data_IF_962636655938
#
_entry.id   IF_962636655938
#
_cell.length_a   1.000
_cell.length_b   1.000
_cell.length_c   1.000
_cell.angle_alpha   90.00
_cell.angle_beta   90.00
_cell.angle_gamma   90.00
#
_symmetry.space_group_name_H-M   'P 1'
#
loop_
_entity.id
_entity.type
_entity.pdbx_description
1 polymer ?
#
# COMPACT_ATOMS: atom_id res chain seq x y z
N UNK A 1 26.55 2.24 -55.30
CA UNK A 1 26.60 1.82 -53.71
C UNK A 1 25.39 2.68 -53.49
N UNK A 2 24.55 2.43 -53.41
CA UNK A 2 23.82 1.57 -52.70
C UNK A 2 24.15 1.16 -51.32
N UNK A 3 22.71 1.85 -50.32
CA UNK A 3 22.15 0.74 -49.83
C UNK A 3 20.69 1.61 -49.34
N UNK A 4 20.28 0.93 -49.26
CA UNK A 4 18.57 0.74 -49.18
C UNK A 4 18.03 0.51 -47.84
N UNK A 5 16.94 0.90 -47.22
CA UNK A 5 15.96 0.70 -46.12
C UNK A 5 16.26 1.83 -44.68
N UNK A 6 15.76 1.33 -44.07
CA UNK A 6 13.97 1.48 -43.79
C UNK A 6 13.51 2.24 -42.56
N UNK A 7 12.28 2.46 -43.07
CA UNK A 7 11.02 3.37 -41.72
C UNK A 7 10.61 2.32 -41.03
N UNK A 8 10.51 3.23 -39.80
CA UNK A 8 8.74 3.62 -39.27
C UNK A 8 9.57 3.88 -37.71
N UNK A 9 8.31 4.44 -37.27
CA UNK A 9 7.53 5.08 -36.20
C UNK A 9 8.00 4.64 -34.74
N UNK A 10 7.56 4.96 -33.75
CA UNK A 10 7.49 4.60 -32.61
C UNK A 10 6.90 5.60 -31.78
N UNK A 11 5.61 6.44 -31.33
CA UNK A 11 4.97 5.81 -30.47
C UNK A 11 5.33 5.90 -29.12
N UNK A 12 3.91 6.55 -28.50
CA UNK A 12 4.39 7.59 -27.19
C UNK A 12 4.30 6.27 -26.14
N UNK A 13 5.15 6.66 -25.14
CA UNK A 13 5.19 6.41 -23.85
C UNK A 13 3.77 6.70 -23.24
N UNK A 14 2.71 5.26 -23.13
CA UNK A 14 1.24 5.64 -22.56
C UNK A 14 1.76 4.61 -20.99
N UNK A 15 2.28 5.46 -20.25
CA UNK A 15 2.66 4.83 -18.58
C UNK A 15 1.43 4.17 -18.16
N UNK A 16 1.39 3.10 -18.83
CA UNK A 16 0.53 2.12 -18.41
C UNK A 16 0.89 1.56 -16.68
N UNK A 17 -0.39 2.11 -15.79
CA UNK A 17 -0.09 1.29 -14.39
C UNK A 17 -0.59 0.21 -14.39
N UNK A 18 0.33 -0.76 -14.44
CA UNK A 18 -0.14 -2.08 -14.44
C UNK A 18 -0.70 -2.40 -12.76
N UNK A 19 -1.70 -3.60 -13.35
CA UNK A 19 -2.66 -3.88 -12.34
C UNK A 19 -1.39 -4.90 -11.43
N UNK A 20 -1.15 -4.55 -9.70
CA UNK A 20 -0.81 -5.54 -8.80
C UNK A 20 -1.86 -6.59 -8.60
N UNK A 21 -1.74 -7.55 -9.84
CA UNK A 21 -2.34 -9.08 -9.69
C UNK A 21 -1.83 -10.24 -9.02
N UNK A 22 -2.09 -10.27 -8.10
CA UNK A 22 -1.08 -11.65 -7.40
C UNK A 22 -1.89 -12.01 -6.15
N UNK A 23 -2.39 -13.21 -5.91
CA UNK A 23 -2.92 -14.11 -4.81
C UNK A 23 -2.39 -13.89 -3.51
N UNK A 24 -3.18 -12.96 -2.65
CA UNK A 24 -2.92 -13.15 -1.16
C UNK A 24 -2.18 -14.33 -0.49
N UNK A 25 -1.38 -15.25 -0.42
CA UNK A 25 -0.83 -16.63 0.02
C UNK A 25 -1.16 -16.42 1.44
N UNK A 26 -2.36 -17.61 1.79
CA UNK A 26 -2.83 -17.68 3.09
C UNK A 26 -1.26 -19.04 3.46
N UNK A 27 -1.08 -18.94 4.52
CA UNK A 27 0.11 -19.48 5.20
C UNK A 27 -0.85 -21.19 5.80
N UNK A 28 -2.38 -21.23 4.79
CA UNK A 28 -3.41 -22.38 5.04
C UNK A 28 -4.21 -22.14 3.86
N UNK A 29 -4.06 -22.46 2.91
CA UNK A 29 -4.41 -23.04 1.82
C UNK A 29 -5.52 -22.50 0.74
N UNK A 30 -6.59 -21.98 1.82
CA UNK A 30 -7.35 -20.74 0.81
C UNK A 30 -6.82 -19.55 0.30
N UNK A 31 -7.14 -19.45 -1.54
CA UNK A 31 -6.79 -18.21 -2.19
C UNK A 31 -7.67 -17.56 -1.84
N UNK A 32 -8.39 -16.52 -0.94
CA UNK A 32 -9.01 -15.43 -1.69
C UNK A 32 -8.77 -14.51 -2.71
N UNK A 33 -9.53 -14.79 -3.70
CA UNK A 33 -9.72 -13.90 -4.93
C UNK A 33 -10.71 -12.57 -4.73
N UNK A 34 -9.40 -11.63 -3.66
CA UNK A 34 -10.42 -9.97 -3.97
C UNK A 34 -11.21 -9.38 -4.93
N UNK A 35 -10.75 -9.74 -6.12
CA UNK A 35 -11.19 -9.18 -7.31
C UNK A 35 -12.79 -9.76 -7.35
N UNK A 36 -12.68 -11.47 -7.06
CA UNK A 36 -14.19 -11.84 -6.78
C UNK A 36 -15.03 -11.62 -6.36
N UNK A 37 -14.71 -11.01 -4.71
CA UNK A 37 -15.58 -10.43 -3.75
C UNK A 37 -15.84 -9.06 -4.12
N UNK A 38 -15.06 -8.35 -5.06
CA UNK A 38 -15.17 -7.14 -5.48
C UNK A 38 -16.43 -7.12 -6.17
N UNK A 39 -16.32 -8.01 -7.12
CA UNK A 39 -17.35 -7.85 -8.83
C UNK A 39 -18.67 -8.64 -8.19
N UNK A 40 -18.67 -9.45 -6.81
CA UNK A 40 -19.92 -9.97 -6.09
C UNK A 40 -20.70 -8.56 -5.40
N UNK A 41 -19.70 -8.00 -4.92
CA UNK A 41 -20.22 -6.78 -4.44
C UNK A 41 -20.88 -5.48 -4.58
N UNK A 42 -20.40 -5.26 -6.36
CA UNK A 42 -20.70 -4.30 -7.08
C UNK A 42 -21.84 -4.83 -7.97
N UNK A 43 -22.20 -6.24 -8.28
CA UNK A 43 -23.22 -6.84 -8.55
C UNK A 43 -24.53 -6.30 -7.73
N UNK A 44 -24.20 -6.62 -6.54
CA UNK A 44 -24.95 -7.04 -5.34
C UNK A 44 -25.64 -5.42 -5.22
N UNK A 45 -24.54 -5.17 -5.11
CA UNK A 45 -24.97 -3.12 -4.84
C UNK A 45 -26.20 -2.66 -6.21
N UNK A 46 -25.52 -2.32 -7.56
CA UNK A 46 -26.39 -2.64 -8.35
C UNK A 46 -27.63 -3.37 -8.71
N UNK A 47 -27.90 -4.85 -8.27
CA UNK A 47 -29.09 -5.40 -8.07
C UNK A 47 -29.84 -5.05 -7.13
N UNK A 48 -29.91 -4.42 -5.80
CA UNK A 48 -30.16 -3.77 -4.80
C UNK A 48 -30.82 -2.34 -5.23
N UNK A 49 -29.90 -1.68 -5.59
CA UNK A 49 -30.70 -0.64 -5.93
C UNK A 49 -31.89 -0.46 -7.37
N UNK A 50 -31.59 -1.40 -7.73
CA UNK A 50 -32.75 -1.38 -9.05
C UNK A 50 -33.88 -2.25 -8.36
N UNK A 51 -33.93 -2.99 -7.09
CA UNK A 51 -35.03 -3.79 -6.56
C UNK A 51 -35.91 -3.03 -5.35
N UNK A 52 -35.61 -1.58 -5.31
CA UNK A 52 -36.40 -0.67 -4.31
C UNK A 52 -38.03 -1.24 -4.56
N UNK A 53 -38.34 -1.76 -3.84
CA UNK A 53 -40.00 -2.38 -3.17
C UNK A 53 -40.48 -1.25 -2.77
N UNK A 54 -41.64 -1.39 -2.79
CA UNK A 54 -43.06 -0.36 -2.31
C UNK A 54 -42.96 0.08 -0.83
N UNK A 55 -42.52 -1.31 0.02
CA UNK A 55 -42.53 -1.71 1.32
C UNK A 55 -41.74 -0.76 2.47
N UNK A 56 -41.92 0.48 2.85
CA UNK A 56 -41.04 0.95 3.45
C UNK A 56 -39.54 0.76 4.28
N UNK A 57 -40.15 -0.78 5.29
CA UNK A 57 -39.67 -1.34 5.93
C UNK A 57 -38.25 -2.20 5.64
N UNK A 58 -38.57 -2.70 4.22
CA UNK A 58 -37.66 -3.56 3.41
C UNK A 58 -36.79 -2.39 2.82
N UNK A 59 -37.19 -1.22 2.42
CA UNK A 59 -36.59 -0.17 1.75
C UNK A 59 -35.29 0.17 2.78
N UNK A 60 -36.31 0.64 4.40
CA UNK A 60 -35.13 0.82 5.10
C UNK A 60 -33.42 -0.11 5.56
N UNK A 61 -34.27 -1.00 5.32
CA UNK A 61 -33.15 -2.63 5.81
C UNK A 61 -31.99 -2.70 4.16
N UNK A 62 -32.80 -2.63 3.08
CA UNK A 62 -32.26 -2.17 1.97
C UNK A 62 -30.64 -0.93 1.62
N UNK A 63 -31.49 0.09 2.30
CA UNK A 63 -30.37 1.28 2.51
C UNK A 63 -29.47 1.28 3.42
N UNK A 64 -29.51 0.46 4.49
CA UNK A 64 -28.73 0.20 5.78
C UNK A 64 -27.66 -1.13 4.95
N UNK A 65 -28.00 -2.15 3.97
CA UNK A 65 -27.75 -2.72 3.73
C UNK A 65 -25.84 -2.41 2.17
N UNK A 66 -27.00 -1.29 1.82
CA UNK A 66 -25.88 -0.68 0.87
C UNK A 66 -24.82 0.03 1.66
N UNK A 67 -25.59 0.59 2.40
CA UNK A 67 -24.46 1.75 3.16
C UNK A 67 -23.22 1.13 3.64
N UNK A 68 -23.56 0.02 4.32
CA UNK A 68 -22.50 -1.44 4.98
C UNK A 68 -21.31 -1.55 4.17
N UNK A 69 -22.33 -2.43 2.85
CA UNK A 69 -21.39 -2.28 1.49
C UNK A 69 -20.62 -1.41 0.53
N UNK A 70 -21.17 -0.01 0.56
CA UNK A 70 -20.31 1.11 0.14
C UNK A 70 -19.32 1.04 1.03
N UNK A 71 -19.57 1.69 2.61
CA UNK A 71 -18.21 1.56 3.33
C UNK A 71 -17.23 0.50 3.52
N UNK A 72 -17.61 -0.72 3.46
CA UNK A 72 -16.41 -2.09 3.56
C UNK A 72 -16.07 -1.99 1.91
N UNK A 73 -16.45 -1.78 1.20
CA UNK A 73 -15.94 -1.65 -0.21
C UNK A 73 -14.37 -0.36 -0.61
N UNK A 74 -15.28 0.55 0.42
CA UNK A 74 -14.28 1.88 0.31
C UNK A 74 -13.24 1.93 1.15
N UNK A 75 -13.34 0.88 2.32
CA UNK A 75 -12.12 0.27 3.07
C UNK A 75 -11.12 -0.83 2.35
N UNK A 76 -11.87 -1.29 1.85
CA UNK A 76 -10.96 -2.52 1.02
C UNK A 76 -9.75 -1.59 -0.19
N UNK A 77 -10.56 -0.48 -0.55
CA UNK A 77 -9.73 -0.03 -1.69
C UNK A 77 -8.75 0.52 -0.93
N UNK A 78 -8.90 1.02 0.46
CA UNK A 78 -7.81 2.02 0.92
C UNK A 78 -6.79 1.03 1.04
N UNK A 79 -7.13 0.14 1.85
CA UNK A 79 -6.05 -0.96 2.19
C UNK A 79 -5.56 -1.39 1.33
N UNK A 80 -5.99 -2.17 -0.31
CA UNK A 80 -5.16 -2.79 -0.92
C UNK A 80 -4.55 -1.12 -1.50
N UNK A 81 -4.30 -0.27 -1.16
CA UNK A 81 -3.44 0.70 -1.91
C UNK A 81 -2.46 0.68 -0.91
N UNK A 82 -2.74 0.78 0.13
CA UNK A 82 -1.77 0.49 1.24
C UNK A 82 -0.61 -0.36 1.27
N UNK A 83 -1.42 -1.58 1.13
CA UNK A 83 -0.80 -2.73 1.05
C UNK A 83 0.08 -2.61 -0.42
N UNK A 84 -0.38 -2.31 -1.31
CA UNK A 84 0.32 -1.99 -2.22
C UNK A 84 1.69 -0.66 -2.29
N UNK A 85 1.84 0.08 -1.68
CA UNK A 85 2.17 1.03 -1.62
C UNK A 85 3.90 0.79 -0.67
N UNK A 86 3.12 0.05 0.39
CA UNK A 86 4.28 -0.34 1.72
C UNK A 86 4.86 -1.45 0.81
N UNK A 87 4.33 -2.06 -0.25
CA UNK A 87 5.71 -3.13 -1.33
C UNK A 87 6.34 -2.06 -1.76
N UNK A 88 5.97 -0.99 -2.48
CA UNK A 88 6.94 -0.68 -3.39
C UNK A 88 7.95 0.39 -2.34
N UNK A 89 7.71 0.57 -1.41
CA UNK A 89 8.69 1.29 -0.38
C UNK A 89 9.54 0.10 0.19
N UNK A 90 9.49 -1.25 0.02
CA UNK A 90 10.07 -2.41 1.08
C UNK A 90 10.85 -2.94 -0.50
N UNK A 91 10.23 -2.65 -1.91
CA UNK A 91 11.08 -3.04 -2.72
C UNK A 91 11.96 -2.11 -3.47
N UNK A 92 11.37 -0.42 -3.30
CA UNK A 92 12.92 0.58 -3.35
C UNK A 92 13.57 0.48 -2.19
N UNK A 93 13.22 0.08 -1.51
CA UNK A 93 14.35 -0.21 -0.22
C UNK A 93 15.50 -0.86 -0.18
N UNK A 94 15.26 -1.67 -1.01
CA UNK A 94 16.07 -3.40 -0.81
C UNK A 94 17.24 -3.42 -0.96
N UNK A 95 17.50 -2.51 -2.30
CA UNK A 95 18.75 -1.81 -2.62
C UNK A 95 19.64 -1.03 -2.14
N UNK A 96 18.96 -0.06 -1.21
CA UNK A 96 19.82 0.51 0.26
C UNK A 96 20.01 -0.18 1.27
N UNK A 97 19.08 -1.15 1.35
CA UNK A 97 19.55 -1.96 2.96
C UNK A 97 20.85 -3.36 2.15
N UNK A 98 20.81 -3.81 1.03
CA UNK A 98 21.86 -4.46 0.81
C UNK A 98 23.17 -4.13 0.80
N UNK A 99 22.85 -2.95 0.41
CA UNK A 99 24.04 -2.00 0.38
C UNK A 99 24.93 -1.41 1.78
N UNK A 100 24.32 -1.69 2.96
CA UNK A 100 24.50 -1.49 4.17
C UNK A 100 25.14 -2.41 4.71
N UNK A 101 25.26 -3.77 4.17
CA UNK A 101 25.29 -4.43 5.00
C UNK A 101 27.26 -4.46 4.64
N UNK A 102 27.72 -4.38 5.42
CA UNK A 102 29.16 -4.67 5.14
C UNK A 102 30.06 -5.84 4.68
N UNK A 103 30.93 -5.33 3.75
CA UNK A 103 32.38 -6.72 3.70
C UNK A 103 33.73 -6.89 4.89
N UNK A 104 33.34 -5.40 5.34
CA UNK A 104 34.84 -5.34 6.25
C UNK A 104 34.91 -4.34 7.07
N UNK A 105 36.18 -3.80 7.86
CA UNK A 105 36.15 -2.64 8.78
C UNK A 105 36.44 -1.30 8.58
N UNK A 106 36.50 -1.07 7.04
CA UNK A 106 36.94 0.35 6.59
C UNK A 106 35.26 0.85 6.29
N UNK A 107 35.18 2.07 7.15
CA UNK A 107 33.78 2.57 7.40
C UNK A 107 33.32 2.82 5.62
N UNK A 108 32.11 4.01 5.99
CA UNK A 108 31.61 4.31 4.60
C UNK A 108 32.25 5.12 3.91
N UNK A 109 33.31 4.73 3.07
CA UNK A 109 34.07 5.12 1.33
C UNK A 109 33.03 6.55 0.82
N UNK A 110 33.88 7.18 0.53
CA UNK A 110 32.67 8.21 -0.37
C UNK A 110 32.07 7.64 -1.40
N UNK A 111 32.37 6.92 -1.94
CA UNK A 111 31.91 6.16 -3.57
C UNK A 111 30.82 5.22 -2.79
N UNK A 112 31.00 4.47 -1.72
CA UNK A 112 29.76 3.77 -1.33
C UNK A 112 28.67 4.77 -0.67
N UNK A 113 29.07 5.62 0.04
CA UNK A 113 28.08 6.75 0.34
C UNK A 113 27.05 7.69 -0.71
N UNK A 114 27.64 7.54 -1.85
CA UNK A 114 27.25 8.28 -2.82
C UNK A 114 26.03 7.33 -3.56
N UNK A 115 26.28 6.03 -3.44
CA UNK A 115 25.67 4.77 -4.07
C UNK A 115 24.48 4.68 -3.07
N UNK A 116 24.76 4.74 -1.51
CA UNK A 116 23.39 4.72 -0.16
C UNK A 116 22.51 5.99 -0.76
N UNK A 117 23.34 7.26 -0.71
CA UNK A 117 21.96 8.17 -1.20
C UNK A 117 21.46 8.08 -2.29
N UNK A 118 22.01 7.70 -3.63
CA UNK A 118 20.86 7.28 -4.68
C UNK A 118 20.29 6.70 -4.39
N UNK A 119 20.29 5.35 -4.45
CA UNK A 119 19.44 4.04 -3.03
C UNK A 119 18.14 4.35 -2.94
N UNK A 120 18.70 5.20 -1.69
CA UNK A 120 17.55 6.23 -0.53
C UNK A 120 16.67 6.80 -1.74
N UNK A 121 17.02 7.84 -2.26
CA UNK A 121 16.41 8.61 -3.41
C UNK A 121 15.06 8.03 -3.99
N UNK A 122 15.08 6.90 -4.20
CA UNK A 122 13.85 6.07 -4.75
C UNK A 122 13.24 5.42 -3.71
N UNK A 123 14.14 5.14 -2.84
CA UNK A 123 12.67 4.63 -1.69
C UNK A 123 11.76 6.01 -1.14
N UNK A 124 12.96 6.81 -1.00
CA UNK A 124 12.30 9.07 -0.92
C UNK A 124 10.92 8.88 -1.77
N UNK A 125 11.05 9.04 -3.09
CA UNK A 125 9.99 8.62 -3.79
C UNK A 125 8.51 8.45 -3.82
N UNK A 126 9.04 6.85 -3.53
CA UNK A 126 7.95 5.63 -2.92
C UNK A 126 6.94 6.37 -1.72
N UNK A 127 8.29 6.78 -0.42
CA UNK A 127 7.43 7.24 0.79
C UNK A 127 6.82 8.91 0.65
N UNK A 128 7.33 9.36 -0.33
CA UNK A 128 6.02 10.88 -0.51
C UNK A 128 4.95 10.07 -0.84
N UNK A 129 4.91 9.18 -2.04
CA UNK A 129 3.63 8.79 -2.44
C UNK A 129 2.85 8.49 -1.19
N UNK A 130 3.16 7.35 -0.43
CA UNK A 130 2.84 6.41 0.51
C UNK A 130 1.99 8.01 1.27
N UNK A 131 3.05 8.96 1.71
CA UNK A 131 2.70 10.15 2.40
C UNK A 131 1.48 11.05 1.91
N UNK A 132 1.11 11.38 0.84
CA UNK A 132 0.09 12.03 -0.04
C UNK A 132 -0.95 10.99 0.20
N UNK A 133 -0.97 9.61 -0.03
CA UNK A 133 -1.86 8.58 0.06
C UNK A 133 -2.32 8.85 1.54
N UNK A 134 -1.56 8.73 2.54
CA UNK A 134 -2.02 9.63 3.84
C UNK A 134 -2.55 10.44 4.42
N UNK A 135 -1.88 11.36 3.74
CA UNK A 135 -3.18 12.40 4.55
C UNK A 135 -4.32 12.84 3.44
N UNK A 136 -4.79 11.63 2.44
CA UNK A 136 -6.09 11.71 1.94
C UNK A 136 -7.15 10.43 2.11
N UNK A 137 -6.35 9.45 2.81
CA UNK A 137 -7.19 8.39 3.42
C UNK A 137 -8.44 8.95 4.30
N UNK A 138 -9.75 8.18 4.19
CA UNK A 138 -11.26 8.97 4.72
C UNK A 138 -11.80 7.30 5.65
N UNK A 139 -11.02 6.00 5.11
CA UNK A 139 -11.67 4.87 5.73
C UNK A 139 -11.14 4.04 6.46
N UNK A 140 -9.91 4.32 6.42
CA UNK A 140 -9.01 2.97 7.07
C UNK A 140 -8.23 3.78 9.31
N UNK A 141 -8.61 4.60 8.66
CA UNK A 141 -8.07 5.92 10.00
C UNK A 141 -7.97 7.04 9.76
N UNK A 142 -7.12 7.98 10.54
CA UNK A 142 -7.16 9.10 10.68
C UNK A 142 -6.11 9.86 9.82
N UNK A 143 -6.29 10.43 9.36
CA UNK A 143 -5.44 10.88 8.18
C UNK A 143 -3.72 11.49 8.62
N UNK A 144 -2.78 11.29 7.57
CA UNK A 144 -1.65 12.24 8.49
C UNK A 144 -1.18 13.59 8.15
N UNK A 145 -0.95 14.19 9.20
CA UNK A 145 -0.14 15.15 9.14
C UNK A 145 0.32 15.65 9.65
N UNK A 146 1.78 16.51 9.34
CA UNK A 146 3.04 17.11 9.68
C UNK A 146 2.55 18.42 9.77
N UNK A 147 2.93 18.77 11.34
CA UNK A 147 2.82 20.10 11.94
C UNK A 147 4.05 20.27 12.51
N UNK A 148 5.63 21.00 11.59
CA UNK A 148 6.68 21.03 12.10
C UNK A 148 7.24 19.58 12.21
N UNK A 149 7.57 19.22 13.70
CA UNK A 149 8.38 18.11 14.37
C UNK A 149 7.21 17.28 14.91
N UNK A 150 5.96 17.60 14.71
CA UNK A 150 5.05 16.83 15.36
C UNK A 150 4.05 15.97 13.76
N UNK A 151 4.26 14.91 14.49
CA UNK A 151 3.68 13.77 13.63
C UNK A 151 2.03 13.85 14.22
N UNK A 152 0.93 13.58 13.55
CA UNK A 152 -0.41 13.07 13.35
C UNK A 152 -0.74 12.33 12.82
N UNK A 153 -1.46 11.08 12.55
CA UNK A 153 -2.30 10.11 11.96
C UNK A 153 -2.23 8.82 12.73
N UNK A 154 -2.26 8.22 11.85
CA UNK A 154 -2.24 6.46 12.22
C UNK A 154 -1.01 6.06 12.24
N UNK A 155 -0.81 5.17 13.32
CA UNK A 155 0.14 4.63 13.69
C UNK A 155 1.28 4.35 12.96
N UNK A 156 0.78 3.76 11.67
CA UNK A 156 1.48 2.91 10.82
C UNK A 156 2.48 4.06 9.75
N UNK A 157 1.66 5.40 9.62
CA UNK A 157 2.41 6.15 8.91
C UNK A 157 2.98 7.34 9.39
N UNK A 158 2.91 7.45 10.97
CA UNK A 158 3.79 7.83 12.31
C UNK A 158 5.15 7.30 12.41
N UNK A 159 5.04 6.09 12.64
CA UNK A 159 6.34 5.17 12.71
C UNK A 159 7.21 5.05 12.00
N UNK A 160 6.86 4.83 10.33
CA UNK A 160 7.56 5.33 8.87
C UNK A 160 8.02 6.61 8.95
N UNK A 161 7.55 7.34 8.88
CA UNK A 161 7.87 8.80 8.62
C UNK A 161 8.47 9.10 10.03
N UNK A 162 8.81 8.41 10.90
CA UNK A 162 9.80 8.77 11.85
C UNK A 162 10.54 8.36 11.73
N UNK A 163 10.72 6.70 11.74
CA UNK A 163 12.02 6.38 10.51
C UNK A 163 12.69 7.00 10.04
N UNK A 164 12.26 7.45 8.75
CA UNK A 164 12.79 7.89 7.45
C UNK A 164 13.29 9.14 7.89
N UNK A 165 12.65 10.20 9.11
CA UNK A 165 13.40 11.30 9.52
C UNK A 165 14.88 10.77 10.29
N UNK A 166 14.48 10.05 11.40
CA UNK A 166 16.20 9.53 11.67
C UNK A 166 17.05 9.07 10.95
N UNK A 167 16.64 8.34 9.84
CA UNK A 167 17.91 7.97 8.45
C UNK A 167 18.05 8.64 7.52
N UNK A 168 17.69 9.64 7.41
CA UNK A 168 17.97 10.60 6.55
C UNK A 168 18.68 11.57 7.68
N UNK A 169 18.25 12.44 8.96
CA UNK A 169 19.35 13.07 9.63
C UNK A 169 20.44 12.44 9.70
N UNK A 170 20.42 10.85 10.05
CA UNK A 170 21.79 10.20 10.70
C UNK A 170 22.64 9.86 8.98
N UNK A 171 22.11 9.72 7.59
CA UNK A 171 22.78 10.04 6.55
C UNK A 171 23.51 11.67 6.17
N UNK A 172 22.66 12.47 6.56
CA UNK A 172 23.28 13.77 6.65
C UNK A 172 24.45 14.09 7.32
N UNK A 173 24.66 13.54 8.11
CA UNK A 173 25.85 13.46 9.21
C UNK A 173 27.46 13.36 8.54
N UNK A 174 28.52 13.85 9.17
CA UNK A 174 29.83 14.59 8.11
C UNK A 174 30.30 12.95 8.46
N UNK A 175 30.08 12.03 9.85
CA UNK A 175 30.38 10.92 9.18
C UNK A 175 29.67 9.74 9.95
N UNK A 176 29.05 9.89 9.04
CA UNK A 176 27.58 8.56 9.54
C UNK A 176 28.00 7.33 9.83
N UNK A 177 27.90 7.24 11.11
CA UNK A 177 28.22 5.53 11.84
C UNK A 177 27.41 4.19 10.65
N UNK A 178 27.89 3.23 10.43
CA UNK A 178 27.53 1.91 9.85
C UNK A 178 26.95 1.39 10.55
N UNK A 179 26.86 1.12 11.71
CA UNK A 179 26.26 0.58 12.75
C UNK A 179 24.80 1.09 12.90
N UNK A 180 24.82 2.21 13.68
CA UNK A 180 23.75 2.85 13.72
C UNK A 180 22.74 3.21 12.29
N UNK A 181 23.47 3.73 11.15
CA UNK A 181 22.67 3.29 9.33
C UNK A 181 21.85 1.71 9.29
N UNK A 182 22.42 1.04 10.31
CA UNK A 182 22.37 -0.17 9.52
C UNK A 182 21.17 -0.74 10.88
N UNK A 183 21.42 -0.43 11.74
CA UNK A 183 20.15 -0.37 12.93
C UNK A 183 18.71 0.37 12.51
N UNK A 184 19.07 1.77 12.02
CA UNK A 184 17.87 2.27 11.35
C UNK A 184 17.62 1.70 10.59
N UNK A 185 18.11 1.28 9.56
CA UNK A 185 17.90 0.70 8.22
C UNK A 185 16.78 -0.41 8.76
N UNK A 186 17.43 -1.39 9.71
CA UNK A 186 16.57 -2.96 10.50
C UNK A 186 15.43 -2.52 10.74
N UNK A 187 15.43 -1.41 11.53
CA UNK A 187 13.68 -0.93 12.16
C UNK A 187 12.78 -0.58 11.17
N UNK A 188 13.33 0.08 10.62
CA UNK A 188 12.62 0.57 9.32
C UNK A 188 12.12 -0.17 8.36
N UNK A 189 12.96 -1.38 7.85
CA UNK A 189 12.50 -2.87 6.99
C UNK A 189 11.02 -3.20 8.37
N UNK A 190 11.59 -3.80 9.37
CA UNK A 190 10.74 -4.25 10.07
C UNK A 190 9.21 -3.44 10.27
N UNK A 191 9.62 -2.19 10.25
CA UNK A 191 8.52 -1.30 10.30
C UNK A 191 7.40 -1.68 9.49
N UNK A 192 8.06 -1.48 8.24
CA UNK A 192 7.61 -1.73 7.05
C UNK A 192 6.20 -3.12 7.02
N UNK A 193 7.56 -4.45 6.64
CA UNK A 193 7.01 -5.81 7.16
C UNK A 193 5.69 -5.52 7.93
N UNK A 194 5.73 -5.17 9.56
CA UNK A 194 4.97 -5.34 10.61
C UNK A 194 3.81 -4.36 10.10
N UNK A 195 3.33 -3.59 9.52
CA UNK A 195 2.46 -3.00 8.77
C UNK A 195 2.09 -3.21 7.67
N UNK A 196 2.50 -4.32 6.94
CA UNK A 196 1.66 -4.69 5.45
C UNK A 196 1.32 -6.23 6.06
N UNK A 197 1.90 -7.02 7.37
CA UNK A 197 1.12 -8.07 8.21
C UNK A 197 0.03 -7.22 8.53
N UNK A 198 -0.25 -6.12 9.26
CA UNK A 198 -1.65 -5.32 9.61
C UNK A 198 -2.63 -5.29 8.62
N UNK A 199 -1.72 -4.88 7.58
CA UNK A 199 -2.90 -4.51 6.74
C UNK A 199 -3.42 -6.07 5.76
N UNK A 200 -3.07 -6.94 5.69
CA UNK A 200 -3.10 -8.20 5.09
C UNK A 200 -4.36 -8.99 5.97
N UNK A 201 -4.19 -8.36 7.57
CA UNK A 201 -5.11 -9.19 8.49
C UNK A 201 -6.28 -8.16 8.26
N UNK A 202 -6.28 -6.38 8.36
CA UNK A 202 -7.67 -5.86 8.16
C UNK A 202 -8.47 -5.80 6.95
N UNK A 203 -7.12 -6.22 5.64
CA UNK A 203 -7.92 -6.72 4.34
C UNK A 203 -8.90 -8.38 4.10
N UNK A 204 -8.31 -9.16 5.38
CA UNK A 204 -8.99 -10.42 5.64
C UNK A 204 -10.48 -10.25 6.23
N UNK A 205 -10.49 -9.34 7.54
CA UNK A 205 -11.41 -9.16 8.18
C UNK A 205 -12.52 -8.30 7.29
N UNK A 206 -12.30 -7.11 6.56
CA UNK A 206 -13.33 -6.39 5.36
C UNK A 206 -13.90 -7.47 4.50
N UNK A 207 -12.82 -8.34 3.87
CA UNK A 207 -13.51 -9.47 3.06
C UNK A 207 -14.63 -10.45 2.97
N UNK A 208 -14.07 -10.93 4.67
CA UNK A 208 -14.89 -11.40 5.65
C UNK A 208 -16.40 -11.18 6.42
N UNK A 209 -16.24 -9.85 6.42
CA UNK A 209 -17.51 -9.31 6.47
C UNK A 209 -18.23 -8.73 5.12
N UNK A 210 -17.62 -8.25 4.13
CA UNK A 210 -18.14 -8.44 2.56
C UNK A 210 -19.27 -9.31 2.50
N UNK A 211 -18.19 -10.93 2.71
CA UNK A 211 -18.82 -12.15 2.22
C UNK A 211 -20.11 -12.63 3.79
N UNK A 212 -20.00 -12.24 4.53
CA UNK A 212 -21.28 -12.46 5.38
C UNK A 212 -22.46 -11.57 4.67
N UNK A 213 -21.94 -10.36 4.67
CA UNK A 213 -23.45 -9.30 4.16
C UNK A 213 -23.86 -9.63 2.65
N UNK A 214 -22.96 -10.38 1.90
CA UNK A 214 -23.15 -11.41 0.68
C UNK A 214 -23.89 -12.28 0.48
N UNK A 215 -23.78 -12.96 1.87
CA UNK A 215 -24.60 -14.35 1.93
C UNK A 215 -25.79 -14.08 2.67
N UNK A 216 -25.74 -12.92 3.31
CA UNK A 216 -27.16 -12.80 4.19
C UNK A 216 -28.38 -12.11 3.29
N UNK A 217 -27.55 -11.57 1.81
CA UNK A 217 -28.49 -10.62 1.01
C UNK A 217 -28.88 -12.23 0.35
N UNK A 218 -27.97 -12.79 -0.18
CA UNK A 218 -28.53 -13.82 -1.71
C UNK A 218 -29.22 -15.10 -0.61
N UNK A 219 -29.04 -15.12 0.25
CA UNK A 219 -29.58 -16.37 1.30
C UNK A 219 -31.06 -16.07 2.25
N UNK A 220 -31.25 -14.52 2.23
CA UNK A 220 -32.87 -13.81 2.03
C UNK A 220 -33.73 -13.96 1.23
N UNK A 221 -32.66 -14.00 0.21
CA UNK A 221 -33.99 -13.56 -1.67
C UNK A 221 -34.22 -15.01 -1.79
N UNK A 222 -33.74 -16.06 -1.46
CA UNK A 222 -34.51 -17.66 -1.69
C UNK A 222 -35.86 -17.77 -0.42
#
# INVERSE_FOLDING_TARGET
MSDAEGATASSGHETQVDDVSGPVHTGSGDIIHIEKVEWMAERVGQTLQHSLSADEKTQAELREVITELTALQAQMAEWKELHHLLHEVLVAFAPFHARLTPPGDDGLGATVRQALLQNWRVCQDELDILMDFAEDIEHIGRPFRREGRELRGERWVVEIVALQLLLEDALKEDRPSPESLLELAGEFNSACHRHLALVDRKLRVVVGKLQRLSTRLLGGIL
#
